data_IF_030554693676
#
_entry.id   IF_030554693676
#
_cell.length_a   1.000
_cell.length_b   1.000
_cell.length_c   1.000
_cell.angle_alpha   90.00
_cell.angle_beta   90.00
_cell.angle_gamma   90.00
#
_symmetry.space_group_name_H-M   'P 1'
#
loop_
_entity.id
_entity.type
_entity.pdbx_description
1 polymer ?
#
# COMPACT_ATOMS: atom_id res chain seq x y z
N UNK A 1 -79.62 5.59 51.39
CA UNK A 1 -79.44 3.38 51.43
C UNK A 1 -79.92 3.06 49.87
N UNK A 2 -78.98 1.95 49.79
CA UNK A 2 -79.01 1.37 48.45
C UNK A 2 -77.75 1.19 47.76
N UNK A 3 -76.64 0.87 47.63
CA UNK A 3 -75.58 0.28 47.36
C UNK A 3 -76.03 0.05 45.59
N UNK A 4 -75.59 -0.16 44.84
CA UNK A 4 -75.71 -0.99 43.56
C UNK A 4 -74.35 -0.85 42.52
N UNK A 5 -73.60 -1.87 43.18
CA UNK A 5 -72.36 -2.58 42.65
C UNK A 5 -72.65 -2.62 40.72
N UNK A 6 -71.59 -1.58 40.21
CA UNK A 6 -71.64 -2.14 38.73
C UNK A 6 -70.33 -2.43 38.81
N UNK A 7 -70.17 -4.27 38.25
CA UNK A 7 -68.80 -5.18 37.51
C UNK A 7 -68.54 -4.52 36.68
N UNK A 8 -67.38 -3.53 36.02
CA UNK A 8 -67.10 -3.66 35.27
C UNK A 8 -65.46 -4.82 34.38
N UNK A 9 -66.37 -5.07 33.33
CA UNK A 9 -65.17 -6.09 32.59
C UNK A 9 -64.07 -5.83 32.26
N UNK A 10 -62.81 -5.96 32.72
CA UNK A 10 -61.78 -5.22 31.68
C UNK A 10 -61.51 -6.07 30.57
N UNK A 11 -61.06 -5.88 29.58
CA UNK A 11 -60.94 -6.87 28.62
C UNK A 11 -59.46 -6.63 28.09
N UNK A 12 -58.59 -7.18 28.62
CA UNK A 12 -57.11 -7.53 28.06
C UNK A 12 -56.85 -7.66 27.11
N UNK A 13 -56.88 -6.86 25.78
CA UNK A 13 -56.00 -7.25 24.71
C UNK A 13 -54.62 -7.25 24.58
N UNK A 14 -54.07 -8.13 24.68
CA UNK A 14 -52.82 -8.92 24.67
C UNK A 14 -52.09 -8.38 23.37
N UNK A 15 -51.28 -7.56 22.85
CA UNK A 15 -50.73 -7.51 21.80
C UNK A 15 -49.46 -8.23 21.49
N UNK A 16 -49.57 -9.42 20.99
CA UNK A 16 -48.04 -10.10 21.17
C UNK A 16 -47.66 -9.31 20.01
N UNK A 17 -46.44 -8.62 20.22
CA UNK A 17 -45.52 -7.96 19.18
C UNK A 17 -43.93 -8.99 18.89
N UNK A 18 -44.21 -10.22 18.09
CA UNK A 18 -43.81 -10.40 17.15
C UNK A 18 -42.20 -9.94 16.84
N UNK A 19 -41.11 -9.99 17.75
CA UNK A 19 -39.98 -9.08 17.28
C UNK A 19 -39.60 -10.42 16.60
N UNK A 20 -39.12 -10.15 15.11
CA UNK A 20 -38.53 -10.88 13.78
C UNK A 20 -37.11 -10.60 13.99
N UNK A 21 -36.56 -10.65 14.57
CA UNK A 21 -34.74 -10.86 14.84
C UNK A 21 -34.09 -11.51 12.92
N UNK A 22 -34.13 -10.27 12.53
CA UNK A 22 -33.17 -10.37 11.21
C UNK A 22 -31.75 -11.19 11.74
N UNK A 23 -31.35 -11.67 11.40
CA UNK A 23 -29.72 -12.80 11.27
C UNK A 23 -29.34 -11.97 10.13
N UNK A 24 -28.50 -10.84 10.54
CA UNK A 24 -27.78 -10.27 9.30
C UNK A 24 -26.49 -11.00 9.52
N UNK A 25 -26.38 -12.26 8.77
CA UNK A 25 -25.23 -12.62 8.42
C UNK A 25 -23.90 -11.98 7.79
N UNK A 26 -23.13 -11.80 8.76
CA UNK A 26 -21.85 -11.14 8.82
C UNK A 26 -21.12 -11.89 8.06
N UNK A 27 -21.24 -11.46 6.33
CA UNK A 27 -20.31 -12.85 5.20
C UNK A 27 -18.74 -12.19 6.73
N UNK A 28 -18.05 -12.94 7.20
CA UNK A 28 -16.49 -12.53 7.15
C UNK A 28 -15.98 -12.63 6.07
N UNK A 29 -15.26 -11.51 5.60
CA UNK A 29 -14.43 -11.44 4.47
C UNK A 29 -13.21 -12.14 5.26
N UNK A 30 -13.08 -13.25 4.27
CA UNK A 30 -11.64 -14.31 4.39
C UNK A 30 -10.66 -13.12 3.77
N UNK A 31 -9.65 -12.53 4.55
CA UNK A 31 -8.57 -11.61 4.13
C UNK A 31 -7.64 -12.48 4.24
N UNK A 32 -7.74 -13.32 3.33
CA UNK A 32 -6.21 -14.35 3.09
C UNK A 32 -4.80 -13.45 2.93
N UNK A 33 -4.21 -13.96 4.08
CA UNK A 33 -2.82 -12.97 3.65
C UNK A 33 -2.30 -13.28 2.83
N UNK A 34 -1.94 -12.29 1.86
CA UNK A 34 -1.64 -12.72 0.50
C UNK A 34 -0.15 -13.34 0.51
N UNK A 35 0.28 -14.69 -0.43
CA UNK A 35 1.14 -15.24 -0.68
C UNK A 35 2.17 -14.57 -1.08
N UNK A 36 3.71 -15.15 -0.69
CA UNK A 36 4.86 -14.50 -1.28
C UNK A 36 4.92 -14.18 -3.09
N UNK A 37 4.05 -14.75 -3.42
CA UNK A 37 4.26 -15.31 -5.01
C UNK A 37 2.95 -14.34 -5.32
N UNK A 38 2.04 -14.09 -4.72
CA UNK A 38 0.71 -12.53 -5.10
C UNK A 38 1.41 -11.89 -4.82
N UNK A 39 2.39 -11.39 -3.77
CA UNK A 39 3.14 -9.97 -3.71
C UNK A 39 4.28 -9.69 -4.71
N UNK A 40 4.84 -11.05 -4.78
CA UNK A 40 5.72 -10.42 -6.00
C UNK A 40 5.71 -10.49 -7.86
N UNK A 41 4.31 -10.28 -8.07
CA UNK A 41 3.20 -10.36 -9.20
C UNK A 41 3.68 -8.77 -9.98
N UNK A 42 4.11 -8.89 -11.01
CA UNK A 42 4.20 -7.50 -11.64
C UNK A 42 2.89 -7.11 -11.98
N UNK A 43 1.80 -7.48 -12.08
CA UNK A 43 0.33 -7.06 -12.29
C UNK A 43 -0.86 -6.35 -11.20
N UNK A 44 -0.05 -6.24 -9.95
CA UNK A 44 -0.73 -5.83 -8.87
C UNK A 44 -1.44 -4.42 -9.20
N UNK A 45 -2.82 -4.33 -8.47
CA UNK A 45 -2.92 -2.81 -9.28
C UNK A 45 -2.11 -2.35 -8.31
N UNK A 46 -2.07 -0.69 -9.05
CA UNK A 46 -0.98 0.20 -8.32
C UNK A 46 -2.30 1.68 -8.01
N UNK A 47 -2.34 2.28 -7.42
CA UNK A 47 -2.46 3.44 -6.42
C UNK A 47 -1.73 4.62 -6.85
N UNK A 48 -2.57 5.39 -6.80
CA UNK A 48 -2.26 7.09 -6.45
C UNK A 48 -0.82 7.40 -5.35
N UNK A 49 -1.51 6.42 -4.42
CA UNK A 49 -0.18 6.53 -3.15
C UNK A 49 1.06 5.94 -3.75
N UNK A 50 1.20 4.50 -4.62
CA UNK A 50 2.21 4.44 -5.03
C UNK A 50 2.80 4.93 -5.95
N UNK A 51 2.16 6.08 -6.86
CA UNK A 51 2.68 6.91 -7.46
C UNK A 51 3.53 8.12 -6.87
N UNK A 52 2.77 8.68 -5.75
CA UNK A 52 3.03 9.78 -4.56
C UNK A 52 4.89 9.00 -4.44
N UNK A 53 4.69 7.89 -3.68
CA UNK A 53 5.74 7.47 -3.10
C UNK A 53 7.10 7.24 -4.40
N UNK A 54 6.85 6.83 -5.32
CA UNK A 54 7.88 6.93 -6.03
C UNK A 54 8.60 8.54 -6.91
N UNK A 55 7.36 9.68 -6.68
CA UNK A 55 8.10 10.94 -7.14
C UNK A 55 8.47 11.48 -5.65
N UNK A 56 8.03 10.85 -4.49
CA UNK A 56 8.72 11.70 -3.49
C UNK A 56 10.41 10.97 -3.04
N UNK A 57 10.38 9.85 -3.12
CA UNK A 57 11.71 9.14 -3.34
C UNK A 57 12.51 9.91 -4.20
N UNK A 58 11.83 9.61 -5.33
CA UNK A 58 13.13 10.68 -6.76
C UNK A 58 13.29 12.47 -6.42
N UNK A 59 12.65 12.95 -5.33
CA UNK A 59 12.54 14.10 -4.67
C UNK A 59 13.88 14.05 -3.48
N UNK A 60 13.79 13.17 -2.98
CA UNK A 60 14.87 13.20 -1.78
C UNK A 60 16.26 12.52 -2.14
N UNK A 61 16.19 11.90 -3.39
CA UNK A 61 17.52 11.60 -4.18
C UNK A 61 17.58 12.33 -5.77
N UNK A 62 17.75 13.97 -5.09
CA UNK A 62 17.55 14.92 -6.37
C UNK A 62 18.50 15.10 -6.89
N UNK A 63 19.56 14.40 -6.20
CA UNK A 63 21.11 14.83 -6.91
C UNK A 63 21.84 13.97 -6.32
N UNK A 64 23.18 13.61 -7.13
CA UNK A 64 24.37 12.55 -6.28
C UNK A 64 24.82 13.04 -4.84
N UNK A 65 24.56 14.43 -4.62
CA UNK A 65 25.39 14.46 -2.98
C UNK A 65 24.47 14.44 -2.11
N UNK A 66 23.55 14.28 -2.18
CA UNK A 66 22.25 13.37 -1.04
C UNK A 66 22.21 11.73 -1.66
N UNK A 67 23.04 11.35 -2.74
CA UNK A 67 23.02 9.74 -2.68
C UNK A 67 24.10 9.47 -1.34
N UNK A 68 23.75 8.33 -0.98
CA UNK A 68 24.51 7.30 -0.31
C UNK A 68 24.54 6.07 -0.68
N UNK A 69 25.64 5.50 -1.41
CA UNK A 69 26.30 4.86 -1.97
C UNK A 69 26.35 3.33 -1.08
N UNK A 70 26.22 3.17 0.52
CA UNK A 70 26.83 2.08 0.75
C UNK A 70 25.26 2.28 1.88
N UNK A 71 24.60 1.33 2.06
CA UNK A 71 22.97 1.07 1.97
C UNK A 71 23.33 -0.13 2.81
N UNK A 72 22.82 -0.08 4.18
CA UNK A 72 22.97 -1.00 5.41
C UNK A 72 21.61 -0.93 5.67
N UNK A 73 20.82 -0.92 4.91
CA UNK A 73 19.47 -1.01 5.38
C UNK A 73 18.85 -0.40 6.81
N UNK A 74 19.81 0.21 7.21
CA UNK A 74 19.49 0.75 8.57
C UNK A 74 19.45 2.89 8.37
N UNK A 75 17.73 3.21 8.09
CA UNK A 75 17.74 4.58 7.69
C UNK A 75 17.39 5.55 9.29
N UNK A 76 18.27 6.30 9.19
CA UNK A 76 18.30 7.37 10.37
C UNK A 76 17.25 8.38 9.54
N UNK A 77 15.96 9.06 10.30
CA UNK A 77 15.46 9.70 9.86
C UNK A 77 16.37 11.36 10.28
N UNK A 78 17.36 11.31 10.86
CA UNK A 78 17.69 12.70 10.71
C UNK A 78 19.07 12.73 9.84
N UNK A 79 19.29 11.70 8.83
CA UNK A 79 20.55 11.44 7.72
C UNK A 79 20.17 12.72 7.03
N UNK A 80 21.38 13.04 6.59
CA UNK A 80 21.21 14.09 5.52
C UNK A 80 21.10 13.58 3.73
N UNK A 81 21.64 12.01 3.53
CA UNK A 81 22.27 11.36 2.65
C UNK A 81 21.43 10.03 2.55
N UNK A 82 20.88 9.65 1.08
CA UNK A 82 19.70 8.30 1.32
C UNK A 82 20.44 7.27 -0.10
N UNK A 83 20.60 6.22 0.72
CA UNK A 83 20.39 5.25 -0.27
C UNK A 83 18.50 5.34 -1.28
N UNK A 84 18.91 4.08 -2.19
CA UNK A 84 17.54 4.40 -2.56
C UNK A 84 16.93 3.05 -1.74
N UNK A 85 17.24 2.24 -0.87
CA UNK A 85 16.08 1.57 -0.26
C UNK A 85 15.48 2.79 0.71
N UNK A 86 16.06 3.50 1.67
CA UNK A 86 16.16 4.42 2.77
C UNK A 86 15.61 5.49 1.64
N UNK A 87 15.76 5.92 0.52
CA UNK A 87 15.10 7.28 0.55
C UNK A 87 13.03 6.22 -0.05
N UNK A 88 13.30 5.27 -0.44
CA UNK A 88 11.69 4.66 -0.59
C UNK A 88 11.30 4.41 0.64
N UNK A 89 11.91 3.71 2.05
CA UNK A 89 11.24 3.51 3.31
C UNK A 89 10.61 5.45 3.82
N UNK A 90 11.44 6.04 3.65
CA UNK A 90 11.35 7.66 3.89
C UNK A 90 9.77 8.31 2.85
N UNK A 91 9.97 8.39 1.57
CA UNK A 91 8.80 8.68 1.06
C UNK A 91 8.11 7.20 1.07
N UNK A 92 8.06 6.38 1.74
CA UNK A 92 6.12 5.23 2.35
C UNK A 92 5.88 6.14 3.56
N UNK A 93 6.75 6.33 4.29
CA UNK A 93 6.04 6.88 5.88
C UNK A 93 5.58 8.45 5.50
N UNK A 94 6.50 9.42 4.67
CA UNK A 94 5.86 10.12 4.48
C UNK A 94 4.24 10.95 3.77
N UNK A 95 4.51 9.62 3.02
CA UNK A 95 2.79 9.24 2.12
C UNK A 95 1.67 8.72 2.72
N UNK A 96 2.70 7.53 3.66
CA UNK A 96 1.21 6.81 4.23
C UNK A 96 1.31 6.45 5.40
N UNK A 97 2.40 7.24 6.28
CA UNK A 97 2.48 7.34 7.94
C UNK A 97 2.86 5.83 8.38
N UNK A 98 3.14 4.77 7.08
CA UNK A 98 3.51 3.85 7.82
C UNK A 98 4.71 3.20 6.90
N UNK A 99 5.75 2.16 7.07
CA UNK A 99 6.32 1.51 5.64
C UNK A 99 5.90 -0.06 6.04
N UNK A 100 5.69 0.02 4.66
CA UNK A 100 5.40 -1.72 4.03
C UNK A 100 6.40 -2.28 3.19
N UNK A 101 7.09 -3.35 4.00
CA UNK A 101 8.39 -3.73 2.70
C UNK A 101 7.75 -4.48 1.47
N UNK A 102 6.83 -5.25 1.31
CA UNK A 102 6.12 -5.62 0.14
C UNK A 102 5.17 -4.41 -0.84
N UNK A 103 5.04 -3.15 -0.56
CA UNK A 103 4.46 -1.70 -0.97
C UNK A 103 4.39 -2.11 -2.77
N UNK A 104 3.48 -1.65 -3.22
CA UNK A 104 3.58 -2.18 -5.02
C UNK A 104 4.85 -0.64 -5.29
N UNK A 105 4.81 0.16 -4.88
CA UNK A 105 5.73 0.89 -4.91
C UNK A 105 7.25 0.72 -4.90
N UNK A 106 7.44 -0.28 -3.95
CA UNK A 106 9.06 -0.81 -3.74
C UNK A 106 9.06 -2.05 -4.26
N UNK A 107 7.90 -2.73 -4.98
CA UNK A 107 8.02 -3.66 -5.73
C UNK A 107 8.33 -3.21 -7.26
N UNK A 108 8.01 -2.44 -7.41
CA UNK A 108 8.26 -1.67 -8.84
C UNK A 108 9.68 -1.32 -9.03
N UNK A 109 9.96 -0.88 -7.66
CA UNK A 109 11.27 -0.54 -8.19
C UNK A 109 12.46 -1.56 -8.16
N UNK A 110 12.04 -2.70 -7.75
CA UNK A 110 12.79 -4.04 -7.36
C UNK A 110 12.63 -4.80 -9.17
N UNK A 111 11.94 -4.45 -9.71
CA UNK A 111 10.98 -5.07 -11.03
C UNK A 111 12.32 -4.05 -11.83
N UNK A 112 12.18 -2.91 -11.62
CA UNK A 112 13.10 -2.27 -12.68
C UNK A 112 14.36 -2.48 -12.18
N UNK A 113 15.19 -2.94 -11.12
CA UNK A 113 16.46 -3.52 -11.09
C UNK A 113 16.38 -4.98 -11.09
N UNK A 114 15.34 -5.68 -11.44
CA UNK A 114 15.82 -7.09 -12.00
C UNK A 114 16.07 -7.07 -13.90
N UNK A 115 14.84 -5.95 -14.41
CA UNK A 115 15.43 -5.48 -16.02
C UNK A 115 16.71 -5.21 -16.05
N UNK A 116 16.93 -3.83 -15.16
CA UNK A 116 18.18 -3.43 -15.64
C UNK A 116 19.48 -4.23 -15.75
N UNK A 117 19.52 -4.82 -14.62
CA UNK A 117 20.79 -6.03 -14.41
C UNK A 117 20.48 -7.60 -14.83
N UNK A 118 19.69 -7.36 -16.05
CA UNK A 118 18.65 -9.01 -17.09
C UNK A 118 18.56 -9.95 -15.52
N UNK A 119 17.93 -10.13 -14.42
CA UNK A 119 17.53 -11.01 -13.78
C UNK A 119 18.66 -11.09 -12.56
N UNK A 120 19.74 -10.53 -12.34
CA UNK A 120 21.17 -10.94 -11.48
C UNK A 120 20.37 -10.82 -10.29
N UNK A 121 20.67 -12.24 -9.49
CA UNK A 121 19.85 -13.00 -8.24
C UNK A 121 20.76 -11.57 -7.08
N UNK A 122 20.16 -11.20 -6.14
CA UNK A 122 20.29 -10.32 -5.07
C UNK A 122 19.90 -10.42 -4.07
N UNK A 123 20.42 -11.01 -2.74
CA UNK A 123 19.80 -11.30 -1.41
C UNK A 123 19.06 -9.73 -0.86
N UNK A 124 19.17 -8.59 -1.00
CA UNK A 124 18.64 -7.78 -0.89
C UNK A 124 18.68 -6.37 -2.25
N UNK A 125 17.74 -6.54 -3.01
CA UNK A 125 17.68 -6.20 -4.42
C UNK A 125 17.97 -4.90 -4.42
N UNK A 126 17.43 -4.04 -3.80
CA UNK A 126 17.46 -2.44 -3.69
C UNK A 126 18.94 -2.45 -3.06
N UNK A 127 19.53 -2.99 -1.74
CA UNK A 127 20.63 -2.18 -1.27
C UNK A 127 21.78 -2.78 -1.94
N UNK A 128 21.63 -4.04 -2.50
CA UNK A 128 22.79 -4.86 -3.41
C UNK A 128 23.18 -3.86 -4.57
N UNK A 129 21.87 -3.78 -5.20
CA UNK A 129 22.04 -2.74 -6.32
C UNK A 129 22.32 -1.21 -6.52
N UNK A 130 21.90 -0.77 -5.35
CA UNK A 130 22.09 0.88 -4.72
C UNK A 130 24.13 0.42 -4.35
N UNK A 131 24.56 -0.55 -3.94
CA UNK A 131 26.14 -0.88 -3.12
C UNK A 131 27.00 -1.54 -4.53
N UNK A 132 26.39 -1.47 -5.79
CA UNK A 132 27.61 -2.24 -6.47
C UNK A 132 28.34 -1.22 -6.63
N UNK A 133 30.07 -1.56 -7.33
CA UNK A 133 30.72 -0.47 -7.47
C UNK A 133 30.14 0.35 -9.03
N UNK A 134 29.77 -0.63 -10.38
CA UNK A 134 29.28 -0.12 -11.40
C UNK A 134 28.08 0.94 -11.12
N UNK A 135 27.11 0.80 -10.16
CA UNK A 135 25.79 1.68 -10.17
C UNK A 135 26.49 2.82 -9.75
N UNK A 136 25.92 3.79 -10.78
CA UNK A 136 26.27 5.19 -10.69
C UNK A 136 24.65 5.77 -10.13
N UNK A 137 24.59 7.53 -10.12
CA UNK A 137 23.85 8.28 -9.39
C UNK A 137 22.77 8.38 -10.20
N UNK A 138 22.98 8.31 -11.52
CA UNK A 138 21.98 8.32 -12.84
C UNK A 138 21.36 6.88 -13.18
N UNK A 139 22.01 5.66 -12.49
CA UNK A 139 21.55 4.76 -12.65
C UNK A 139 20.20 4.45 -11.57
N UNK A 140 20.48 5.06 -10.31
CA UNK A 140 19.44 5.26 -9.75
C UNK A 140 18.93 6.11 -10.24
N UNK A 141 18.58 6.99 -10.65
CA UNK A 141 17.36 7.84 -10.62
C UNK A 141 16.29 7.62 -12.19
N UNK A 142 17.23 6.50 -12.84
CA UNK A 142 17.08 5.77 -14.35
C UNK A 142 15.76 4.65 -13.89
N UNK A 143 16.38 4.06 -12.45
CA UNK A 143 15.27 2.97 -11.94
C UNK A 143 14.00 3.82 -11.44
N UNK A 144 14.29 4.87 -10.52
CA UNK A 144 13.31 5.30 -9.80
C UNK A 144 12.50 5.76 -11.13
N UNK A 145 12.62 6.43 -12.36
CA UNK A 145 11.98 6.79 -13.17
C UNK A 145 11.22 5.66 -14.03
N UNK A 146 11.52 4.48 -14.45
CA UNK A 146 11.38 3.33 -14.98
C UNK A 146 10.09 3.39 -14.08
N UNK A 147 10.20 3.03 -12.73
CA UNK A 147 9.03 2.59 -11.76
C UNK A 147 7.75 3.41 -11.81
N UNK A 148 8.35 4.75 -11.78
CA UNK A 148 7.47 5.71 -12.12
C UNK A 148 6.71 5.61 -12.96
N UNK A 149 7.31 5.80 -14.28
CA UNK A 149 6.42 5.79 -15.70
C UNK A 149 5.95 4.11 -15.62
N UNK A 150 5.95 2.85 -15.41
CA UNK A 150 5.38 2.11 -15.23
C UNK A 150 3.75 2.40 -14.46
N UNK A 151 4.43 2.77 -13.19
CA UNK A 151 2.60 3.22 -12.12
C UNK A 151 1.85 4.47 -13.03
N UNK A 152 2.31 5.21 -13.53
CA UNK A 152 1.76 6.23 -14.53
C UNK A 152 1.00 5.50 -15.74
N UNK A 153 1.30 4.29 -16.18
CA UNK A 153 0.76 4.34 -17.39
C UNK A 153 -0.14 3.49 -16.90
N UNK A 154 -0.11 2.58 -15.98
CA UNK A 154 -1.08 1.35 -15.00
C UNK A 154 -2.45 2.26 -14.73
N UNK A 155 -2.22 3.33 -14.31
CA UNK A 155 -3.31 4.29 -13.50
C UNK A 155 -4.14 4.70 -15.15
N UNK A 156 -3.27 5.48 -15.65
CA UNK A 156 -3.91 5.68 -16.70
C UNK A 156 -4.71 4.74 -17.46
N UNK A 157 -4.34 3.48 -17.40
CA UNK A 157 -5.23 2.34 -17.90
C UNK A 157 -6.22 1.57 -16.93
N UNK A 158 -6.04 2.12 -15.96
CA UNK A 158 -7.19 1.49 -15.13
C UNK A 158 -8.37 2.50 -14.89
N UNK A 159 -8.17 3.71 -14.82
CA UNK A 159 -9.29 5.06 -15.40
C UNK A 159 -9.91 4.90 -16.65
N UNK A 160 -8.92 4.42 -17.59
CA UNK A 160 -9.94 4.42 -18.76
C UNK A 160 -10.79 3.36 -18.97
N UNK A 161 -10.73 1.96 -18.47
CA UNK A 161 -11.47 1.03 -17.65
C UNK A 161 -12.48 1.34 -17.03
N UNK A 162 -12.97 2.11 -16.51
CA UNK A 162 -13.90 3.00 -15.45
C UNK A 162 -14.68 3.44 -15.81
N UNK A 163 -14.55 4.32 -17.39
CA UNK A 163 -15.33 5.22 -18.18
C UNK A 163 -16.44 4.64 -18.98
N UNK A 164 -17.24 4.60 -18.85
CA UNK A 164 -18.60 3.99 -19.53
C UNK A 164 -18.64 3.71 -21.16
#
# INVERSE_FOLDING_TARGET
>A
MRLAMRLGVLLTVSLSLASTMRVTAVVAQNTAVPTSDELERRDQPVTNEDLRILQRASQILASSAVWNRHDTRICNPADKTWSLFCALEKASLEVLGEYRHRDVALQEVRFAVEDATKGQEFEHRLMDYNNLPSTKFEDIKQILKVATDRVSGRLAAQNHKKLP
#
